data_IF_586197591076
#
_entry.id   IF_586197591076
#
_cell.length_a   1.000
_cell.length_b   1.000
_cell.length_c   1.000
_cell.angle_alpha   90.00
_cell.angle_beta   90.00
_cell.angle_gamma   90.00
#
_symmetry.space_group_name_H-M   'P 1'
#
loop_
_entity.id
_entity.type
_entity.pdbx_description
1 polymer ?
#
# COMPACT_ATOMS: atom_id res chain seq x y z
N UNK A 1 8.69 41.48 -53.66
CA UNK A 1 8.84 40.93 -52.23
C UNK A 1 7.95 39.46 -51.77
N UNK A 2 9.04 38.34 -51.63
CA UNK A 2 8.41 37.37 -51.07
C UNK A 2 8.25 37.06 -49.63
N UNK A 3 7.92 37.10 -48.67
CA UNK A 3 8.17 37.12 -47.50
C UNK A 3 7.98 35.74 -46.90
N UNK A 4 7.56 34.96 -47.95
CA UNK A 4 7.28 33.93 -47.14
C UNK A 4 8.31 32.43 -47.02
N UNK A 5 9.60 32.46 -47.09
CA UNK A 5 10.26 31.37 -46.71
C UNK A 5 10.57 31.55 -44.86
N UNK A 6 10.56 32.62 -44.50
CA UNK A 6 11.03 32.45 -42.63
C UNK A 6 9.80 32.12 -41.67
N UNK A 7 8.72 32.24 -42.04
CA UNK A 7 7.21 31.76 -41.55
C UNK A 7 7.15 30.78 -41.64
N UNK A 8 7.65 30.02 -42.70
CA UNK A 8 7.01 28.22 -42.75
C UNK A 8 8.32 27.41 -42.23
N UNK A 9 9.38 28.06 -42.30
CA UNK A 9 10.86 27.21 -41.30
C UNK A 9 10.15 27.36 -39.74
N UNK A 10 9.99 28.77 -39.52
CA UNK A 10 9.65 28.61 -37.91
C UNK A 10 7.96 27.94 -37.58
N UNK A 11 7.11 27.62 -38.44
CA UNK A 11 6.00 26.86 -38.18
C UNK A 11 6.69 25.15 -38.53
N UNK A 12 7.01 24.50 -39.37
CA UNK A 12 7.90 23.57 -39.01
C UNK A 12 8.43 23.03 -38.05
N UNK A 13 9.38 23.68 -37.67
CA UNK A 13 10.12 24.15 -36.11
C UNK A 13 8.98 23.96 -35.40
N UNK A 14 8.15 25.10 -34.91
CA UNK A 14 7.01 24.83 -34.08
C UNK A 14 6.10 23.36 -33.86
N UNK A 15 6.16 22.61 -34.85
CA UNK A 15 5.23 21.60 -35.45
C UNK A 15 6.51 20.35 -35.02
N UNK A 16 7.14 20.36 -35.29
CA UNK A 16 8.39 18.96 -34.45
C UNK A 16 8.78 19.14 -32.88
N UNK A 17 8.30 20.40 -32.85
CA UNK A 17 8.27 20.80 -30.98
C UNK A 17 7.02 20.00 -30.54
N UNK A 18 5.75 20.18 -31.29
CA UNK A 18 4.43 19.83 -30.80
C UNK A 18 4.88 18.22 -31.22
N UNK A 19 4.64 17.56 -31.97
CA UNK A 19 5.34 16.36 -32.05
C UNK A 19 6.27 15.75 -30.92
N UNK A 20 7.66 16.08 -30.92
CA UNK A 20 8.10 15.90 -29.24
C UNK A 20 6.92 15.80 -28.08
N UNK A 21 6.74 16.55 -28.10
CA UNK A 21 5.63 17.09 -26.85
C UNK A 21 4.44 15.82 -26.59
N UNK A 22 4.22 15.77 -27.79
CA UNK A 22 3.30 14.58 -27.81
C UNK A 22 3.57 12.92 -27.94
N UNK A 23 4.77 12.95 -28.08
CA UNK A 23 5.35 11.44 -28.38
C UNK A 23 5.23 10.39 -27.21
N UNK A 24 5.01 10.59 -25.73
CA UNK A 24 4.41 10.66 -24.97
C UNK A 24 3.13 10.26 -25.00
N UNK A 25 2.05 10.63 -25.51
CA UNK A 25 0.67 10.61 -25.74
C UNK A 25 0.50 8.99 -26.50
N UNK A 26 1.14 7.92 -25.88
CA UNK A 26 1.06 6.69 -27.19
C UNK A 26 0.02 5.95 -25.96
N UNK A 27 -0.98 4.59 -26.54
CA UNK A 27 -1.46 4.38 -25.58
C UNK A 27 -0.52 3.54 -24.84
N UNK A 28 -0.90 2.90 -23.62
CA UNK A 28 -0.22 2.49 -22.44
C UNK A 28 1.40 2.94 -21.92
N UNK A 29 0.95 4.18 -22.77
CA UNK A 29 2.18 5.12 -22.19
C UNK A 29 2.18 6.35 -20.79
N UNK A 30 1.06 7.12 -20.84
CA UNK A 30 0.99 8.17 -19.60
C UNK A 30 -0.22 7.85 -19.59
N UNK A 31 -0.78 7.96 -18.14
CA UNK A 31 -1.96 7.85 -17.59
C UNK A 31 -2.04 9.36 -16.73
N UNK A 32 -3.71 10.12 -16.58
CA UNK A 32 -3.75 10.58 -15.61
C UNK A 32 -4.91 10.68 -15.13
N UNK A 33 -4.94 11.61 -13.69
CA UNK A 33 -5.91 11.26 -12.45
C UNK A 33 -7.23 11.96 -12.99
N UNK A 34 -8.33 11.31 -12.95
CA UNK A 34 -9.50 11.79 -13.13
C UNK A 34 -10.19 11.80 -12.22
N UNK A 35 -11.09 13.01 -11.75
CA UNK A 35 -11.81 13.29 -10.82
C UNK A 35 -13.53 13.58 -11.15
N UNK A 36 -13.72 13.81 -12.55
CA UNK A 36 -14.45 13.63 -12.81
C UNK A 36 -15.56 12.17 -12.59
N UNK A 37 -16.93 12.61 -12.90
CA UNK A 37 -17.71 11.20 -13.70
C UNK A 37 -17.63 10.65 -15.08
N UNK A 38 -17.15 8.80 -15.18
CA UNK A 38 -16.60 8.32 -16.64
C UNK A 38 -17.54 8.82 -17.49
N UNK A 39 -18.35 9.06 -17.54
CA UNK A 39 -19.30 9.68 -18.97
C UNK A 39 -18.92 11.05 -19.25
N UNK A 40 -18.24 12.02 -18.67
CA UNK A 40 -17.69 13.11 -18.65
C UNK A 40 -15.95 12.54 -19.42
N UNK A 41 -15.77 11.47 -19.63
CA UNK A 41 -14.15 11.47 -20.19
C UNK A 41 -14.10 11.89 -21.57
N UNK A 42 -13.02 13.03 -21.52
CA UNK A 42 -12.98 13.34 -23.03
C UNK A 42 -13.09 12.59 -24.12
N UNK A 43 -13.13 13.01 -25.55
CA UNK A 43 -13.00 12.29 -26.86
C UNK A 43 -11.37 12.01 -26.84
N UNK A 44 -11.15 11.05 -27.50
CA UNK A 44 -9.39 10.32 -27.47
C UNK A 44 -8.96 10.22 -26.05
N UNK A 45 -10.00 9.85 -24.83
CA UNK A 45 -9.62 9.56 -23.54
C UNK A 45 -10.26 8.14 -23.38
N UNK A 46 -9.66 7.11 -22.76
CA UNK A 46 -10.31 5.76 -22.38
C UNK A 46 -10.03 5.56 -20.88
N UNK A 47 -10.77 5.03 -20.39
CA UNK A 47 -10.67 4.47 -19.01
C UNK A 47 -9.40 3.35 -18.45
N UNK A 48 -8.41 3.38 -17.95
CA UNK A 48 -7.32 2.57 -17.78
C UNK A 48 -7.53 1.88 -16.78
N UNK A 49 -8.20 0.37 -16.53
CA UNK A 49 -9.05 -0.72 -15.56
C UNK A 49 -8.00 -1.44 -15.32
N UNK A 50 -6.41 -1.21 -15.66
CA UNK A 50 -5.93 -2.46 -14.91
C UNK A 50 -5.03 -1.36 -13.52
N UNK A 51 -5.75 -0.19 -13.90
CA UNK A 51 -5.45 0.92 -12.26
C UNK A 51 -6.39 0.98 -10.98
N UNK A 52 -7.17 0.11 -11.44
CA UNK A 52 -8.91 0.21 -10.51
C UNK A 52 -8.40 -0.43 -9.21
N UNK A 53 -8.61 0.46 -8.16
CA UNK A 53 -8.18 0.32 -6.51
C UNK A 53 -6.44 -0.18 -6.26
N UNK A 54 -5.54 0.59 -7.42
CA UNK A 54 -4.14 0.47 -6.88
C UNK A 54 -3.75 1.69 -6.75
N UNK A 55 -2.46 1.80 -6.41
CA UNK A 55 -1.32 2.78 -6.33
C UNK A 55 -0.34 2.47 -6.93
N UNK A 56 0.16 3.40 -8.05
CA UNK A 56 1.24 3.50 -8.82
C UNK A 56 2.51 3.64 -8.30
N UNK A 57 3.57 2.73 -8.43
CA UNK A 57 5.01 3.16 -7.69
C UNK A 57 5.66 3.42 -9.14
N UNK A 58 6.76 3.76 -8.66
CA UNK A 58 8.22 3.83 -9.46
C UNK A 58 8.76 3.16 -9.18
N UNK A 59 9.12 2.41 -10.99
CA UNK A 59 9.97 1.46 -11.53
C UNK A 59 11.21 1.45 -10.58
N UNK A 60 11.62 0.22 -10.19
CA UNK A 60 12.57 0.39 -9.15
C UNK A 60 13.44 -0.88 -9.76
N UNK A 61 14.91 -1.48 -10.61
CA UNK A 61 15.13 -2.60 -10.90
C UNK A 61 15.58 -3.19 -9.66
N UNK A 62 16.07 -2.49 -8.49
CA UNK A 62 16.63 -3.24 -7.84
C UNK A 62 15.85 -3.70 -6.28
N UNK A 63 14.82 -3.09 -6.70
CA UNK A 63 13.99 -3.65 -5.48
C UNK A 63 12.84 -4.73 -6.34
N UNK A 64 12.82 -5.76 -5.08
CA UNK A 64 11.76 -7.25 -6.38
C UNK A 64 10.53 -6.65 -5.67
N UNK A 65 9.73 -6.00 -5.44
CA UNK A 65 8.31 -5.49 -5.35
C UNK A 65 8.54 -4.57 -7.03
N UNK A 66 9.09 -4.03 -7.62
CA UNK A 66 8.96 -2.70 -8.29
C UNK A 66 9.94 -2.84 -9.50
N UNK A 67 10.56 -4.38 -9.72
CA UNK A 67 11.65 -4.41 -10.79
C UNK A 67 10.85 -5.23 -11.80
N UNK A 68 9.51 -4.66 -12.26
CA UNK A 68 8.71 -5.43 -13.55
C UNK A 68 7.67 -4.11 -13.87
N UNK A 69 7.86 -3.38 -14.92
CA UNK A 69 6.87 -2.72 -15.24
C UNK A 69 5.22 -3.10 -15.58
N UNK A 70 4.43 -2.69 -15.03
CA UNK A 70 3.08 -3.50 -14.72
C UNK A 70 2.82 -4.35 -13.39
N UNK A 71 4.14 -4.88 -12.79
CA UNK A 71 3.79 -5.91 -11.64
C UNK A 71 2.76 -5.24 -11.05
N UNK A 72 1.71 -6.12 -10.58
CA UNK A 72 0.66 -5.77 -9.12
C UNK A 72 1.07 -6.46 -8.26
N UNK A 73 0.89 -5.79 -6.88
CA UNK A 73 0.82 -6.55 -5.77
C UNK A 73 0.01 -5.74 -4.80
N UNK A 74 0.75 -5.91 -3.47
CA UNK A 74 -0.09 -5.01 -2.14
C UNK A 74 -1.29 -5.20 -1.82
N UNK A 75 -2.08 -5.47 -0.82
CA UNK A 75 -3.12 -5.71 0.32
C UNK A 75 -3.45 -4.75 0.95
N UNK A 76 -5.07 -4.65 0.58
CA UNK A 76 -5.90 -3.33 1.23
C UNK A 76 -5.84 -3.47 3.05
N UNK A 77 -5.86 -4.74 3.48
CA UNK A 77 -6.22 -5.27 4.65
C UNK A 77 -5.10 -6.46 5.13
N UNK A 78 -4.58 -6.94 6.52
CA UNK A 78 -3.72 -7.43 6.61
C UNK A 78 -3.78 -8.04 8.31
N UNK A 79 -3.87 -9.19 9.08
CA UNK A 79 -4.12 -9.81 9.71
C UNK A 79 -2.87 -10.17 10.17
N UNK A 80 -2.47 -10.03 11.62
CA UNK A 80 -0.82 -10.57 12.09
C UNK A 80 -0.68 -12.25 11.97
N UNK A 81 0.67 -12.55 11.10
CA UNK A 81 0.73 -13.97 11.62
C UNK A 81 1.88 -13.82 13.22
N UNK A 82 2.29 -14.89 13.36
CA UNK A 82 2.85 -15.79 14.64
C UNK A 82 4.19 -15.05 14.25
N UNK A 83 5.13 -15.07 13.25
CA UNK A 83 6.07 -14.57 13.02
C UNK A 83 6.12 -13.03 12.08
N UNK A 84 5.10 -12.04 12.68
CA UNK A 84 5.10 -10.45 12.73
C UNK A 84 4.80 -10.28 14.21
N UNK A 85 4.70 -10.94 15.19
CA UNK A 85 4.71 -10.37 16.37
C UNK A 85 6.18 -10.60 17.02
N UNK A 86 6.77 -8.99 17.52
CA UNK A 86 7.38 -8.77 17.87
C UNK A 86 8.26 -9.81 19.44
N UNK A 87 9.37 -10.18 19.65
CA UNK A 87 9.60 -10.69 21.07
C UNK A 87 8.81 -10.08 21.64
N UNK A 88 8.56 -11.17 22.89
CA UNK A 88 7.65 -10.40 24.23
C UNK A 88 8.24 -11.47 25.22
N UNK A 89 8.17 -11.11 26.34
CA UNK A 89 7.46 -12.09 27.87
C UNK A 89 7.06 -11.45 28.66
N UNK A 90 6.38 -12.55 29.37
CA UNK A 90 5.45 -12.27 30.59
C UNK A 90 6.10 -12.88 31.83
N UNK A 91 6.59 -11.55 32.27
CA UNK A 91 6.60 -11.80 33.97
C UNK A 91 5.52 -11.65 35.29
N UNK A 92 6.01 -12.86 35.64
CA UNK A 92 5.49 -13.24 37.14
C UNK A 92 6.00 -12.47 38.02
N UNK A 93 5.58 -11.47 39.03
CA UNK A 93 6.37 -11.13 40.40
C UNK A 93 4.96 -11.58 41.68
N UNK A 94 5.71 -12.38 42.12
CA UNK A 94 4.73 -12.55 43.61
C UNK A 94 5.00 -12.13 44.75
N UNK A 95 4.66 -10.91 45.34
CA UNK A 95 5.02 -10.55 46.76
C UNK A 95 5.08 -11.29 47.59
N UNK A 96 6.07 -11.74 48.30
CA UNK A 96 5.75 -12.64 50.12
C UNK A 96 5.83 -11.19 50.87
N UNK A 97 4.41 -11.37 51.32
CA UNK A 97 4.07 -10.65 52.75
C UNK A 97 5.15 -11.70 54.11
N UNK A 98 5.78 -12.35 54.20
CA UNK A 98 6.22 -13.05 54.96
C UNK A 98 7.60 -13.10 55.77
N UNK A 99 7.63 -12.45 56.97
CA UNK A 99 8.39 -11.74 56.93
C UNK A 99 9.67 -12.81 57.98
N UNK A 100 9.45 -13.85 57.17
CA UNK A 100 10.84 -15.27 57.71
C UNK A 100 10.84 -15.92 56.51
N UNK A 101 11.63 -16.63 55.92
CA UNK A 101 12.35 -17.80 55.27
C UNK A 101 11.83 -18.06 54.02
N UNK A 102 13.00 -18.43 53.33
CA UNK A 102 12.56 -19.20 51.70
C UNK A 102 11.58 -20.21 51.71
N UNK A 103 11.00 -19.97 50.89
CA UNK A 103 9.53 -20.17 50.38
C UNK A 103 9.36 -20.36 49.21
N UNK A 104 9.76 -21.42 48.84
CA UNK A 104 9.28 -21.57 47.03
C UNK A 104 7.45 -21.34 46.89
N UNK A 105 7.06 -20.22 46.30
CA UNK A 105 6.18 -19.27 45.92
C UNK A 105 5.38 -20.49 44.48
N UNK A 106 4.20 -21.23 45.40
CA UNK A 106 3.26 -21.81 44.57
C UNK A 106 1.97 -21.42 44.27
N UNK A 107 1.84 -20.72 43.74
CA UNK A 107 0.74 -19.77 42.92
C UNK A 107 -0.41 -20.73 42.76
N UNK A 108 -1.00 -20.88 42.96
CA UNK A 108 -2.40 -21.99 42.63
C UNK A 108 -3.41 -21.69 42.18
N UNK A 109 -4.21 -21.72 40.89
CA UNK A 109 -5.28 -21.43 40.78
C UNK A 109 -6.27 -22.98 41.01
N UNK A 110 -7.17 -22.81 42.13
CA UNK A 110 -7.45 -23.48 42.59
C UNK A 110 -8.26 -23.70 43.98
N UNK A 111 -8.98 -24.31 44.50
CA UNK A 111 -9.36 -24.96 45.99
C UNK A 111 -8.32 -25.81 46.49
N UNK A 112 -7.70 -26.19 47.37
CA UNK A 112 -6.72 -26.85 48.62
C UNK A 112 -6.81 -28.47 47.87
N UNK A 113 -6.26 -28.50 47.26
CA UNK A 113 -5.53 -29.78 46.82
C UNK A 113 -5.89 -30.84 45.03
N UNK A 114 -6.19 -29.24 43.95
CA UNK A 114 -6.04 -29.35 42.56
C UNK A 114 -4.60 -30.12 42.16
N UNK A 115 -4.91 -30.97 42.09
CA UNK A 115 -3.06 -31.32 41.46
C UNK A 115 -3.06 -30.76 39.70
N UNK A 116 -2.41 -29.92 39.48
CA UNK A 116 -1.74 -29.62 38.20
C UNK A 116 -2.65 -27.77 37.74
N UNK A 117 -3.37 -27.20 38.51
CA UNK A 117 -3.17 -25.85 37.96
C UNK A 117 -2.76 -25.23 37.53
N UNK A 118 -3.27 -24.84 35.93
CA UNK A 118 -1.83 -23.83 35.07
C UNK A 118 -2.43 -22.52 35.47
N UNK A 119 -1.65 -21.57 35.52
CA UNK A 119 -1.30 -20.22 35.32
C UNK A 119 -1.38 -19.73 33.90
N UNK A 120 -2.20 -19.91 33.27
CA UNK A 120 -2.36 -19.67 31.56
C UNK A 120 -3.24 -18.33 31.45
N UNK A 121 -2.00 -17.10 31.11
CA UNK A 121 -2.80 -15.68 30.34
C UNK A 121 -3.80 -16.45 28.99
N UNK A 122 -5.30 -15.84 29.68
CA UNK A 122 -6.25 -16.16 28.50
C UNK A 122 -5.55 -15.25 26.95
N UNK A 123 -5.97 -15.99 26.29
CA UNK A 123 -5.49 -15.08 24.99
C UNK A 123 -6.33 -13.99 24.77
N UNK A 124 -5.73 -12.92 24.43
CA UNK A 124 -5.87 -11.50 24.09
C UNK A 124 -5.54 -10.81 22.66
N UNK A 125 -6.78 -10.23 22.17
CA UNK A 125 -6.55 -10.66 20.72
C UNK A 125 -7.96 -10.88 20.06
N UNK A 126 -8.82 -10.53 18.63
CA UNK A 126 -9.55 -11.36 18.20
C UNK A 126 -9.15 -11.41 16.96
N UNK A 127 -8.06 -11.42 16.46
CA UNK A 127 -7.40 -11.97 15.11
C UNK A 127 -7.49 -11.09 14.18
N UNK A 128 -8.27 -10.19 14.22
CA UNK A 128 -8.85 -9.15 12.90
C UNK A 128 -8.46 -8.31 11.60
N UNK A 129 -8.91 -8.44 10.85
CA UNK A 129 -8.21 -7.72 9.53
C UNK A 129 -7.93 -6.29 10.50
N UNK A 130 -6.68 -5.33 9.86
CA UNK A 130 -6.72 -4.15 9.95
C UNK A 130 -6.38 -3.53 9.20
N UNK A 131 -7.30 -1.99 8.21
CA UNK A 131 -6.68 -1.42 7.10
C UNK A 131 -5.49 -1.34 6.94
N UNK A 132 -4.69 -1.49 5.85
CA UNK A 132 -3.26 -1.02 5.44
C UNK A 132 -3.43 0.44 4.89
N UNK A 133 -5.06 0.97 4.52
CA UNK A 133 -5.35 2.43 3.72
C UNK A 133 -4.93 3.52 4.20
N UNK A 134 -3.54 4.22 3.84
CA UNK A 134 -3.46 5.92 3.92
C UNK A 134 -4.82 6.48 3.60
N UNK A 135 -5.03 7.52 3.93
CA UNK A 135 -6.04 8.54 3.92
C UNK A 135 -6.00 8.79 2.02
N UNK A 136 -7.06 8.91 1.76
CA UNK A 136 -6.97 8.74 0.54
C UNK A 136 -7.96 9.43 -0.48
N UNK A 137 -8.30 9.86 -1.99
CA UNK A 137 -8.98 10.49 -2.50
C UNK A 137 -9.43 9.38 -3.66
N UNK A 138 -10.12 9.14 -4.54
CA UNK A 138 -10.47 8.31 -5.89
C UNK A 138 -10.42 8.96 -6.61
N UNK A 139 -9.57 8.69 -7.90
CA UNK A 139 -9.98 9.14 -9.04
C UNK A 139 -9.92 8.37 -10.16
N UNK A 140 -10.32 7.99 -11.42
CA UNK A 140 -10.24 7.48 -12.48
C UNK A 140 -9.27 7.67 -13.30
N UNK A 141 -8.13 6.39 -13.61
CA UNK A 141 -6.93 6.52 -14.34
C UNK A 141 -7.50 6.74 -15.59
N UNK A 142 -7.36 8.11 -16.88
CA UNK A 142 -7.05 8.01 -18.46
C UNK A 142 -6.01 7.68 -19.03
N UNK A 143 -6.51 7.35 -20.21
CA UNK A 143 -5.06 7.46 -20.92
C UNK A 143 -5.51 7.92 -22.19
N UNK A 144 -4.80 8.70 -23.29
CA UNK A 144 -4.82 8.50 -24.63
C UNK A 144 -4.95 8.03 -25.56
N UNK A 145 -5.89 7.91 -26.46
CA UNK A 145 -5.67 6.71 -27.31
C UNK A 145 -5.79 7.17 -29.14
N UNK A 146 -5.54 8.35 -29.28
CA UNK A 146 -6.06 9.19 -30.41
C UNK A 146 -7.07 9.71 -30.79
#
# INVERSE_FOLDING_TARGET
DFIRPLEIKTLNARIGLIEKKLAIFQQGGVVFAWFKPLNQIPAGFQEVTNLKGRTIFGYDPDQTEFNLIGKAGGNKNKALSINEMPEHDHTFSGGNSDSNGTGTQVVTTGTSNEPGGKFGMQKTGGGQQFSLLNPYRVAAYIEFIG
#
